data_IF_448621541001
#
_entry.id   IF_448621541001
#
_cell.length_a   1.000
_cell.length_b   1.000
_cell.length_c   1.000
_cell.angle_alpha   90.00
_cell.angle_beta   90.00
_cell.angle_gamma   90.00
#
_symmetry.space_group_name_H-M   'P 1'
#
loop_
_entity.id
_entity.type
_entity.pdbx_description
1 polymer ?
#
# COMPACT_ATOMS: atom_id res chain seq x y z
N UNK A 1 0.37 -11.24 -10.06
CA UNK A 1 -0.95 -11.65 -10.11
C UNK A 1 -1.44 -12.09 -11.25
N UNK A 2 -1.81 -13.32 -11.46
CA UNK A 2 -1.96 -14.45 -12.37
C UNK A 2 -3.19 -14.68 -12.66
N UNK A 3 -3.85 -13.99 -11.38
CA UNK A 3 -5.72 -13.63 -11.73
C UNK A 3 -6.39 -12.53 -11.32
N UNK A 4 -7.15 -12.34 -11.17
CA UNK A 4 -7.74 -11.01 -10.66
C UNK A 4 -7.79 -11.45 -9.36
N UNK A 5 -7.45 -10.66 -8.55
CA UNK A 5 -7.36 -10.43 -6.88
C UNK A 5 -8.62 -10.31 -6.56
N UNK A 6 -9.08 -10.91 -5.32
CA UNK A 6 -10.34 -11.12 -4.24
C UNK A 6 -10.28 -9.67 -3.40
N UNK A 7 -8.97 -9.00 -3.20
CA UNK A 7 -9.29 -7.92 -2.74
C UNK A 7 -7.70 -7.25 -2.41
N UNK A 8 -8.11 -5.64 -1.99
CA UNK A 8 -6.60 -4.87 -2.78
C UNK A 8 -6.73 -4.26 -1.55
N UNK A 9 -5.15 -3.69 -0.96
CA UNK A 9 -5.06 -2.33 -0.17
C UNK A 9 -4.09 -1.63 -1.37
N UNK A 10 -4.64 -0.15 -1.27
CA UNK A 10 -3.87 0.65 -2.00
C UNK A 10 -3.62 2.25 -0.97
N UNK A 11 -2.11 2.03 -0.89
CA UNK A 11 -1.56 2.77 -0.28
C UNK A 11 -0.31 3.92 -0.97
N UNK A 12 -1.03 5.32 -0.49
CA UNK A 12 -0.63 6.23 -1.17
C UNK A 12 1.18 6.50 -1.04
N UNK A 13 2.05 6.25 -1.46
CA UNK A 13 3.30 6.67 -1.31
C UNK A 13 3.58 8.30 -1.37
N UNK A 14 4.77 8.58 0.17
CA UNK A 14 4.42 10.40 0.36
C UNK A 14 5.86 10.64 0.86
N UNK A 15 6.75 11.66 0.16
CA UNK A 15 7.14 12.52 0.64
C UNK A 15 6.77 14.31 1.21
N UNK A 16 7.05 15.00 0.79
CA UNK A 16 6.57 16.70 0.89
C UNK A 16 5.58 16.54 -0.16
N UNK A 17 5.51 15.64 -1.68
CA UNK A 17 4.11 15.53 -2.35
C UNK A 17 4.02 13.82 -2.49
N UNK A 18 2.85 13.74 -3.09
CA UNK A 18 2.47 12.20 -3.30
C UNK A 18 3.00 11.80 -4.41
N UNK A 19 3.87 10.93 -4.56
CA UNK A 19 5.17 10.51 -5.47
C UNK A 19 4.40 9.19 -6.19
N UNK A 20 4.06 8.59 -6.13
CA UNK A 20 3.41 7.11 -6.38
C UNK A 20 2.13 6.37 -5.24
N UNK A 21 2.41 5.04 -5.76
CA UNK A 21 1.18 3.91 -4.92
C UNK A 21 1.90 2.34 -4.99
N UNK A 22 1.55 2.50 -3.70
CA UNK A 22 1.70 0.86 -3.16
C UNK A 22 0.73 0.17 -3.25
N UNK A 23 0.25 -0.69 -4.14
CA UNK A 23 -0.43 -1.67 -4.24
C UNK A 23 -0.12 -3.18 -3.57
N UNK A 24 -1.03 -3.63 -2.87
CA UNK A 24 -1.10 -4.98 -2.38
C UNK A 24 -2.22 -5.79 -2.55
N UNK A 25 -2.26 -6.54 -3.01
CA UNK A 25 -3.45 -7.66 -3.78
C UNK A 25 -3.48 -9.09 -2.83
N UNK A 26 -4.56 -9.48 -2.81
CA UNK A 26 -4.84 -10.68 -2.45
C UNK A 26 -5.80 -11.70 -2.71
N UNK A 27 -5.62 -13.30 -2.82
CA UNK A 27 -6.72 -13.82 -3.19
C UNK A 27 -7.80 -13.94 -2.06
N UNK A 28 -7.28 -13.21 -1.07
CA UNK A 28 -8.58 -13.65 0.32
C UNK A 28 -9.26 -12.72 0.55
N UNK A 29 -11.06 -12.34 -0.04
CA UNK A 29 -11.67 -11.48 -0.13
C UNK A 29 -12.07 -10.52 1.37
N UNK A 30 -11.63 -11.03 2.43
CA UNK A 30 -11.75 -10.73 3.86
C UNK A 30 -10.54 -10.17 4.45
N UNK A 31 -9.36 -10.07 3.82
CA UNK A 31 -7.66 -9.63 4.07
C UNK A 31 -7.93 -8.00 3.99
N UNK A 32 -8.12 -7.52 3.18
CA UNK A 32 -8.59 -6.17 2.89
C UNK A 32 -10.18 -5.65 2.94
N UNK A 33 -10.71 -5.28 3.89
CA UNK A 33 -12.13 -5.21 4.13
C UNK A 33 -12.94 -3.66 4.62
N UNK A 34 -13.35 -2.72 3.89
CA UNK A 34 -14.08 -1.71 4.15
C UNK A 34 -14.01 -2.03 5.91
N UNK A 35 -13.26 -1.05 7.00
CA UNK A 35 -13.54 -1.04 8.65
C UNK A 35 -12.62 -1.47 9.82
N UNK A 36 -11.52 -2.49 8.56
CA UNK A 36 -11.00 -2.95 9.21
C UNK A 36 -9.32 -1.69 9.90
N UNK A 37 -8.80 -2.29 10.61
CA UNK A 37 -7.59 -0.98 10.69
C UNK A 37 -6.76 -1.07 10.09
N UNK A 38 -6.24 -0.25 9.36
CA UNK A 38 -5.36 -0.24 8.44
C UNK A 38 -3.68 0.34 8.94
N UNK A 39 -3.39 0.44 10.04
CA UNK A 39 -2.59 1.31 10.97
C UNK A 39 -1.28 0.35 10.44
N UNK A 40 -1.25 -0.87 10.36
CA UNK A 40 0.04 -1.75 9.94
C UNK A 40 0.49 -1.24 8.29
N UNK A 41 -0.71 -0.99 7.56
CA UNK A 41 -0.67 -0.84 5.79
C UNK A 41 -0.40 0.40 6.20
N UNK A 42 -0.81 1.99 7.03
CA UNK A 42 -0.03 2.93 7.19
C UNK A 42 1.81 2.85 7.50
N UNK A 43 1.40 1.86 8.36
CA UNK A 43 3.37 1.58 8.24
C UNK A 43 3.88 1.35 7.35
N UNK A 44 3.55 0.26 6.80
CA UNK A 44 4.31 0.02 5.73
C UNK A 44 4.24 1.17 4.59
N UNK A 45 3.61 1.34 3.87
CA UNK A 45 3.49 3.07 3.13
C UNK A 45 4.45 3.57 3.41
N UNK A 46 4.92 4.33 5.04
CA UNK A 46 5.73 5.33 5.05
C UNK A 46 6.91 4.38 5.05
N UNK A 47 7.37 3.38 5.68
CA UNK A 47 8.15 2.75 5.31
C UNK A 47 8.81 2.41 4.33
N UNK A 48 7.75 1.84 3.06
CA UNK A 48 8.25 2.03 1.93
C UNK A 48 8.71 3.23 0.97
N UNK A 49 7.63 4.49 1.48
CA UNK A 49 7.42 5.52 1.33
C UNK A 49 9.66 6.26 1.42
N UNK A 50 9.46 6.04 1.93
CA UNK A 50 10.93 6.66 3.02
C UNK A 50 12.03 6.13 2.63
N UNK A 51 11.78 4.78 2.08
CA UNK A 51 12.98 4.13 1.50
C UNK A 51 13.39 4.56 0.52
N UNK A 52 12.32 4.47 -0.74
CA UNK A 52 12.20 4.95 -2.16
C UNK A 52 12.81 6.54 -2.13
N UNK A 53 12.01 7.32 -1.15
CA UNK A 53 12.69 9.04 -1.14
C UNK A 53 14.16 9.12 -1.67
N UNK A 54 15.09 8.53 -1.01
CA UNK A 54 16.48 8.47 -1.38
C UNK A 54 17.05 8.66 -2.42
N UNK A 55 16.64 7.88 -3.67
CA UNK A 55 16.44 7.23 -5.10
C UNK A 55 15.94 7.89 -6.34
N UNK A 56 14.58 9.01 -5.80
CA UNK A 56 13.78 9.65 -6.33
C UNK A 56 13.81 11.29 -5.89
N UNK A 57 14.59 11.15 -5.41
CA UNK A 57 14.91 12.89 -4.77
C UNK A 57 15.97 13.82 -5.35
#
# INVERSE_FOLDING_TARGET
>A
FTETPASIAIIPMRGKETFGVLVLPSAHPTRFYPGMGTMFLTRIGELVSASLLRYIN
#
